data_IF_910432848524
#
_entry.id   IF_910432848524
#
_cell.length_a   1.000
_cell.length_b   1.000
_cell.length_c   1.000
_cell.angle_alpha   90.00
_cell.angle_beta   90.00
_cell.angle_gamma   90.00
#
_symmetry.space_group_name_H-M   'P 1'
#
loop_
_entity.id
_entity.type
_entity.pdbx_description
1 polymer ?
#
# COMPACT_ATOMS: atom_id res chain seq x y z
N UNK A 1 15.29 15.56 4.71
CA UNK A 1 13.73 15.22 4.65
C UNK A 1 12.61 14.77 5.98
N UNK A 2 12.19 16.04 5.96
CA UNK A 2 11.17 15.74 7.58
C UNK A 2 9.94 14.74 7.67
N UNK A 3 10.49 13.91 8.46
CA UNK A 3 8.86 12.70 8.12
C UNK A 3 8.22 12.82 9.13
N UNK A 4 7.01 12.29 9.03
CA UNK A 4 6.32 12.26 10.34
C UNK A 4 6.53 11.22 10.94
N UNK A 5 6.24 11.50 12.84
CA UNK A 5 5.58 10.11 13.82
C UNK A 5 4.99 8.66 12.66
N UNK A 6 4.38 9.10 12.12
CA UNK A 6 3.38 7.84 11.74
C UNK A 6 4.04 7.35 11.08
N UNK A 7 4.74 8.16 9.90
CA UNK A 7 5.18 7.21 8.91
C UNK A 7 6.25 6.48 9.27
N UNK A 8 7.27 7.38 9.68
CA UNK A 8 8.24 6.58 10.12
C UNK A 8 7.65 4.89 11.25
N UNK A 9 6.73 5.30 12.55
CA UNK A 9 6.36 4.15 12.68
C UNK A 9 5.89 3.22 12.02
N UNK A 10 5.24 2.98 10.74
CA UNK A 10 4.83 2.53 10.15
C UNK A 10 6.06 1.48 8.80
N UNK A 11 6.81 2.59 8.78
CA UNK A 11 8.32 2.31 7.72
C UNK A 11 9.02 0.59 8.93
N UNK A 12 9.23 1.00 10.11
CA UNK A 12 9.77 0.47 11.30
C UNK A 12 9.26 -0.39 11.34
N UNK A 13 7.74 -0.64 11.83
CA UNK A 13 6.94 -1.78 11.48
C UNK A 13 7.52 -2.78 10.23
N UNK A 14 6.88 -2.31 9.20
CA UNK A 14 6.61 -2.95 7.97
C UNK A 14 8.82 -3.83 7.49
N UNK A 15 9.76 -2.84 7.68
CA UNK A 15 10.77 -3.30 7.64
C UNK A 15 11.28 -4.77 8.93
N UNK A 16 10.81 -4.71 9.89
CA UNK A 16 10.72 -5.56 10.80
C UNK A 16 9.90 -6.79 10.27
N UNK A 17 9.14 -6.60 9.70
CA UNK A 17 8.27 -7.66 9.05
C UNK A 17 8.81 -8.06 7.73
N UNK A 18 9.32 -7.47 7.09
CA UNK A 18 9.92 -8.16 5.96
C UNK A 18 11.45 -8.99 6.41
N UNK A 19 11.92 -8.64 7.06
CA UNK A 19 13.29 -9.04 7.88
C UNK A 19 13.50 -10.15 8.33
N UNK A 20 12.23 -10.10 9.27
CA UNK A 20 11.30 -11.46 10.11
C UNK A 20 10.72 -12.90 9.54
N UNK A 21 11.13 -12.17 8.03
CA UNK A 21 9.94 -12.98 7.04
C UNK A 21 8.37 -13.58 7.55
N UNK A 22 7.74 -11.82 7.92
CA UNK A 22 6.53 -11.87 8.61
C UNK A 22 5.30 -11.52 7.84
N UNK A 23 5.51 -10.90 7.05
CA UNK A 23 5.23 -10.26 5.81
C UNK A 23 4.50 -10.72 4.53
N UNK A 24 3.02 -11.28 4.74
CA UNK A 24 2.37 -11.76 4.05
C UNK A 24 0.76 -11.51 3.31
N UNK A 25 0.83 -11.07 1.83
CA UNK A 25 0.12 -10.44 1.35
C UNK A 25 -1.39 -11.10 1.88
N UNK A 26 -1.64 -12.92 1.55
CA UNK A 26 -2.91 -13.34 2.15
C UNK A 26 -3.33 -13.51 3.70
N UNK A 27 -2.86 -12.50 4.12
CA UNK A 27 -3.45 -12.52 5.86
C UNK A 27 -3.53 -11.43 6.36
N UNK A 28 -4.65 -11.00 6.76
CA UNK A 28 -5.00 -9.75 7.23
C UNK A 28 -4.28 -9.03 8.46
N UNK A 29 -3.52 -10.25 8.95
CA UNK A 29 -2.77 -10.07 10.59
C UNK A 29 -1.23 -9.69 9.85
N UNK A 30 -0.53 -9.93 8.49
CA UNK A 30 0.43 -9.66 8.07
C UNK A 30 0.63 -9.78 6.90
N UNK A 31 -0.06 -8.88 6.42
CA UNK A 31 -0.18 -7.77 5.09
C UNK A 31 0.54 -6.75 5.54
N UNK A 32 0.87 -5.44 4.91
CA UNK A 32 1.01 -4.37 5.41
C UNK A 32 0.38 -3.92 5.78
N UNK A 33 -1.28 -3.62 6.11
CA UNK A 33 -1.96 -2.96 6.71
C UNK A 33 -1.73 -3.68 8.13
N UNK A 34 -1.55 -5.18 8.30
CA UNK A 34 -2.01 -5.99 9.41
C UNK A 34 -0.69 -5.39 10.58
N UNK A 35 0.43 -5.11 9.59
CA UNK A 35 1.60 -4.94 10.38
C UNK A 35 1.87 -3.64 11.22
N UNK A 36 0.98 -2.86 10.18
CA UNK A 36 1.23 -1.33 10.77
C UNK A 36 0.42 -1.22 11.63
N UNK A 37 -0.76 -1.87 11.90
CA UNK A 37 -1.39 -2.32 13.14
C UNK A 37 -1.55 -3.26 14.36
N UNK A 38 -0.25 -3.42 14.42
CA UNK A 38 0.32 -4.05 15.36
C UNK A 38 -0.46 -5.75 15.51
N UNK A 39 -0.48 -6.35 14.12
CA UNK A 39 -0.92 -7.65 13.52
C UNK A 39 -2.71 -7.88 14.13
N UNK A 40 -3.21 -6.30 13.87
CA UNK A 40 -4.89 -6.40 14.20
C UNK A 40 -5.45 -6.59 12.70
N UNK A 41 -6.78 -7.66 12.75
CA UNK A 41 -7.28 -7.76 11.72
C UNK A 41 -8.35 -6.85 11.38
N UNK A 42 -8.70 -6.15 12.29
CA UNK A 42 -10.17 -5.29 12.69
C UNK A 42 -10.30 -4.20 11.11
N UNK A 43 -9.28 -3.77 10.39
CA UNK A 43 -9.48 -3.21 9.01
C UNK A 43 -9.68 -3.92 7.65
N UNK A 44 -9.61 -5.72 8.10
CA UNK A 44 -10.74 -6.18 6.80
C UNK A 44 -11.98 -5.99 7.06
N UNK A 45 -12.93 -5.63 8.54
CA UNK A 45 -14.16 -5.78 8.00
C UNK A 45 -14.77 -4.53 7.44
N UNK A 46 -13.72 -4.21 7.02
CA UNK A 46 -14.22 -2.23 6.33
C UNK A 46 -14.50 -2.64 4.90
N UNK A 47 -14.26 -3.48 4.11
CA UNK A 47 -14.03 -4.07 2.52
C UNK A 47 -14.76 -5.33 2.83
N UNK A 48 -15.59 -6.04 1.92
CA UNK A 48 -16.07 -7.14 1.37
C UNK A 48 -14.95 -8.01 0.44
N UNK A 49 -14.10 -7.28 -0.15
CA UNK A 49 -13.04 -8.22 -1.38
C UNK A 49 -11.68 -7.52 -0.44
N UNK A 50 -11.23 -8.53 -1.05
CA UNK A 50 -9.88 -8.34 -0.82
C UNK A 50 -8.71 -6.98 -1.72
N UNK A 51 -8.08 -6.52 -1.38
CA UNK A 51 -7.52 -5.25 -2.47
C UNK A 51 -8.54 -4.22 -2.38
N UNK A 52 -9.99 -4.15 -2.35
CA UNK A 52 -10.83 -3.35 -2.95
C UNK A 52 -10.44 -2.08 -1.71
N UNK A 53 -10.85 -1.17 -2.47
CA UNK A 53 -10.59 0.40 -2.01
C UNK A 53 -12.01 0.86 -1.46
N UNK A 54 -13.30 -0.27 -2.08
CA UNK A 54 -14.54 0.24 -1.50
C UNK A 54 -14.64 -0.37 -0.04
N UNK A 55 -15.19 1.37 0.83
CA UNK A 55 -15.86 0.82 1.66
C UNK A 55 -17.11 -0.32 1.75
N UNK A 56 -17.04 -0.94 2.40
CA UNK A 56 -18.83 -1.69 2.65
C UNK A 56 -19.24 -0.63 3.97
N UNK A 57 -20.47 -1.02 4.51
CA UNK A 57 -21.05 -0.03 5.47
C UNK A 57 -20.69 0.00 6.87
N UNK A 58 -19.87 -1.31 7.48
CA UNK A 58 -19.16 -0.69 8.60
C UNK A 58 -18.09 0.27 8.35
N UNK A 59 -17.47 0.14 7.38
CA UNK A 59 -15.98 0.65 6.86
C UNK A 59 -16.74 2.63 6.89
N UNK A 60 -17.80 2.33 6.14
CA UNK A 60 -19.04 3.88 6.01
C UNK A 60 -19.08 4.42 7.39
N UNK A 61 -19.34 3.83 8.51
CA UNK A 61 -19.98 4.31 9.55
C UNK A 61 -18.52 4.79 10.46
N UNK A 62 -17.57 3.51 10.25
CA UNK A 62 -16.12 4.62 10.81
C UNK A 62 -15.60 5.61 10.45
N UNK A 63 -15.65 5.67 9.39
CA UNK A 63 -15.02 7.03 8.10
C UNK A 63 -15.84 8.03 8.44
N UNK A 64 -17.40 8.47 8.99
CA UNK A 64 -18.18 9.43 8.98
C UNK A 64 -17.79 9.53 10.57
N UNK A 65 -17.93 8.49 11.28
CA UNK A 65 -17.34 9.03 12.81
C UNK A 65 -16.21 9.30 12.75
N UNK A 66 -15.45 9.95 12.10
CA UNK A 66 -13.80 9.92 11.99
C UNK A 66 -13.41 9.35 12.74
N UNK A 67 -13.17 7.65 12.99
CA UNK A 67 -12.22 7.31 13.37
C UNK A 67 -11.43 7.04 12.65
N UNK A 68 -10.03 6.92 13.42
CA UNK A 68 -8.43 6.44 12.78
C UNK A 68 -8.19 5.43 13.76
N UNK A 69 -7.46 4.20 12.70
CA UNK A 69 -6.85 3.12 13.54
C UNK A 69 -5.45 2.95 13.16
N UNK A 70 -4.13 3.52 14.09
CA UNK A 70 -2.55 3.80 14.06
C UNK A 70 -2.70 4.92 13.19
N UNK A 71 -3.67 5.91 13.20
CA UNK A 71 -3.50 6.83 12.46
C UNK A 71 -4.29 7.37 11.28
N UNK A 72 -5.05 6.00 10.55
CA UNK A 72 -5.42 6.17 9.36
C UNK A 72 -6.58 6.32 9.23
N UNK A 73 -7.31 6.98 8.23
CA UNK A 73 -8.91 6.85 8.23
C UNK A 73 -9.44 5.06 7.82
N UNK A 74 -10.32 4.24 7.76
CA UNK A 74 -10.62 3.42 6.75
C UNK A 74 -10.58 3.40 5.45
N UNK A 75 -10.57 4.29 5.02
CA UNK A 75 -10.33 4.35 3.52
C UNK A 75 -8.70 4.58 2.87
N UNK A 76 -8.09 5.39 3.91
CA UNK A 76 -6.43 4.96 3.30
C UNK A 76 -6.04 3.62 4.06
N UNK A 77 -6.50 3.19 5.05
CA UNK A 77 -6.01 1.72 5.25
C UNK A 77 -6.53 0.34 3.66
N UNK A 78 -7.26 0.70 3.72
CA UNK A 78 -7.74 0.25 2.18
C UNK A 78 -7.15 0.54 1.03
N UNK A 79 -6.25 1.35 0.95
CA UNK A 79 -5.42 2.27 -0.11
C UNK A 79 -4.42 1.63 0.21
N UNK A 80 -3.57 1.68 1.11
CA UNK A 80 -2.47 0.97 1.55
C UNK A 80 -2.85 -0.67 1.31
N UNK A 81 -3.35 -1.54 0.82
CA UNK A 81 -3.84 -3.07 1.56
C UNK A 81 -3.52 -2.62 -0.22
N UNK A 82 -5.02 -1.69 -0.87
CA UNK A 82 -4.73 -1.98 -2.37
C UNK A 82 -3.19 -1.44 -3.13
N UNK A 83 -2.42 -0.29 -2.42
CA UNK A 83 -0.96 -0.50 -3.29
C UNK A 83 -0.03 -1.22 -2.67
N UNK A 84 -0.13 -2.16 -1.77
CA UNK A 84 0.60 -3.40 -1.14
C UNK A 84 0.29 -4.43 -2.70
N UNK A 85 -0.76 -5.01 -2.41
CA UNK A 85 -0.93 -5.28 -2.88
C UNK A 85 -0.74 -5.60 -4.90
N UNK A 86 -0.96 -4.63 -5.20
CA UNK A 86 -0.56 -4.06 -6.47
C UNK A 86 0.67 -4.14 -6.76
N UNK A 87 1.86 -3.78 -5.66
CA UNK A 87 3.15 -3.90 -5.90
C UNK A 87 3.66 -5.49 -5.52
N UNK A 88 2.44 -5.74 -4.78
CA UNK A 88 3.26 -7.67 -4.91
C UNK A 88 2.40 -8.54 -6.43
N UNK A 89 2.16 -7.82 -7.60
CA UNK A 89 1.61 -8.01 -8.58
C UNK A 89 0.05 -8.85 -8.59
N UNK A 90 -0.49 -7.89 -7.95
CA UNK A 90 -2.15 -8.84 -7.70
C UNK A 90 -2.68 -7.99 -9.11
N UNK A 91 -3.48 -8.58 -9.40
CA UNK A 91 -4.42 -7.96 -10.06
C UNK A 91 -5.84 -7.51 -9.77
N UNK A 92 -6.03 -6.32 -8.74
CA UNK A 92 -7.54 -5.73 -8.20
C UNK A 92 -8.70 -4.91 -9.10
N UNK A 93 -9.81 -5.91 -9.29
CA UNK A 93 -10.77 -5.31 -10.07
C UNK A 93 -12.04 -4.51 -9.06
N UNK A 94 -12.97 -3.86 -9.39
CA UNK A 94 -14.11 -3.49 -8.55
C UNK A 94 -14.58 -4.79 -7.88
N UNK A 95 -14.65 -6.16 -8.29
CA UNK A 95 -15.18 -7.46 -7.99
C UNK A 95 -14.30 -8.40 -7.68
N UNK A 96 -13.07 -8.59 -8.28
CA UNK A 96 -12.11 -9.38 -8.30
C UNK A 96 -11.23 -9.19 -7.28
N UNK A 97 -10.19 -9.98 -7.44
CA UNK A 97 -8.61 -10.09 -7.14
C UNK A 97 -8.15 -10.85 -7.25
N UNK A 98 -7.18 -11.18 -8.17
CA UNK A 98 -6.17 -12.49 -8.96
C UNK A 98 -5.06 -12.19 -8.27
N UNK A 99 -4.75 -13.16 -7.26
CA UNK A 99 -3.42 -13.79 -6.84
C UNK A 99 -2.70 -14.09 -8.22
N UNK A 100 -1.26 -13.66 -8.03
CA UNK A 100 0.35 -14.44 -8.56
C UNK A 100 0.55 -15.38 -8.10
N UNK A 101 1.36 -16.09 -8.71
CA UNK A 101 1.90 -17.52 -8.28
C UNK A 101 2.83 -17.31 -7.13
N UNK A 102 3.72 -16.63 -7.55
CA UNK A 102 4.90 -16.23 -6.06
C UNK A 102 4.85 -15.60 -5.22
N UNK A 103 3.98 -14.76 -4.81
CA UNK A 103 3.30 -13.44 -3.84
C UNK A 103 4.02 -13.65 -2.61
N UNK A 104 4.97 -14.66 -2.34
CA UNK A 104 5.97 -14.85 -1.51
C UNK A 104 7.27 -14.65 -1.68
N UNK A 105 7.55 -14.45 -3.26
CA UNK A 105 9.12 -14.23 -3.26
C UNK A 105 9.21 -13.02 -2.36
N UNK A 106 10.47 -12.95 -2.26
CA UNK A 106 11.26 -11.44 -1.40
C UNK A 106 11.12 -10.43 -2.18
N UNK A 107 11.50 -10.98 -3.65
CA UNK A 107 11.61 -9.46 -4.62
C UNK A 107 10.28 -8.84 -4.44
N UNK A 108 9.31 -9.56 -4.89
CA UNK A 108 7.28 -9.08 -5.00
C UNK A 108 7.05 -8.94 -3.99
N UNK A 109 7.49 -8.88 -2.32
CA UNK A 109 7.33 -8.72 -1.51
C UNK A 109 7.64 -7.19 -1.29
N UNK A 110 9.17 -7.01 -1.61
CA UNK A 110 9.97 -5.52 -1.58
C UNK A 110 9.16 -4.89 -2.70
N UNK A 111 8.47 -4.99 -3.55
CA UNK A 111 7.99 -4.17 -4.64
C UNK A 111 7.15 -3.77 -3.81
N UNK A 112 5.94 -4.70 -3.55
CA UNK A 112 4.69 -4.91 -2.24
C UNK A 112 5.25 -3.61 -1.27
N UNK A 113 6.46 -3.30 -0.65
CA UNK A 113 6.62 -2.60 -0.02
C UNK A 113 7.00 -0.70 -0.38
N UNK A 114 7.73 -0.70 -1.64
CA UNK A 114 8.03 0.17 -2.16
C UNK A 114 6.82 1.00 -2.38
N UNK A 115 5.57 0.40 -3.13
CA UNK A 115 4.67 1.00 -3.56
C UNK A 115 3.65 1.39 -2.37
N UNK A 116 3.95 0.76 -0.93
CA UNK A 116 3.09 0.96 0.54
C UNK A 116 4.01 2.61 0.51
N UNK A 117 5.42 2.51 0.64
CA UNK A 117 6.51 3.40 1.39
C UNK A 117 5.96 4.94 0.19
N UNK A 118 5.94 4.69 -0.93
CA UNK A 118 5.30 5.81 -1.82
C UNK A 118 3.89 6.27 -1.09
N UNK A 119 3.20 5.03 -1.03
CA UNK A 119 1.30 5.49 -0.55
C UNK A 119 1.66 6.33 -0.01
N UNK A 120 2.48 6.03 1.65
CA UNK A 120 2.80 6.78 2.75
C UNK A 120 2.88 8.00 2.28
N UNK A 121 4.07 8.53 1.73
CA UNK A 121 4.22 9.56 1.73
C UNK A 121 3.05 10.48 0.96
N UNK A 122 2.41 9.83 -0.30
CA UNK A 122 1.56 10.76 -0.55
C UNK A 122 0.05 10.89 0.23
N UNK A 123 -0.10 10.42 1.30
CA UNK A 123 -0.90 10.80 2.19
C UNK A 123 -0.69 11.46 3.77
N UNK A 124 0.78 11.23 3.73
CA UNK A 124 1.16 12.48 4.41
C UNK A 124 1.88 14.08 3.89
N UNK A 125 1.30 13.88 2.64
CA UNK A 125 1.79 15.16 1.46
C UNK A 125 3.11 15.47 1.29
N UNK A 126 3.99 14.46 1.21
CA UNK A 126 5.24 14.56 1.44
C UNK A 126 5.95 14.03 -0.03
N UNK A 127 7.05 14.53 -0.13
CA UNK A 127 8.19 13.76 -1.01
C UNK A 127 7.94 12.46 -1.32
N UNK A 128 7.89 11.70 -2.19
CA UNK A 128 8.29 10.05 -2.19
C UNK A 128 9.81 9.92 -2.33
N UNK A 129 10.09 9.65 -1.22
CA UNK A 129 11.64 8.91 -0.50
C UNK A 129 11.72 8.26 -1.55
N UNK A 130 11.01 7.16 -2.39
CA UNK A 130 11.29 5.87 -3.55
C UNK A 130 12.04 6.73 -4.57
N UNK A 131 11.60 8.11 -5.21
CA UNK A 131 11.52 8.69 -6.27
C UNK A 131 13.05 9.49 -6.08
N UNK A 132 14.48 8.60 -6.66
CA UNK A 132 15.47 9.42 -6.86
C UNK A 132 15.70 10.20 -8.13
N UNK A 133 14.61 10.41 -8.64
CA UNK A 133 14.84 11.08 -10.29
C UNK A 133 15.03 12.78 -9.79
N UNK A 134 14.17 12.71 -8.89
CA UNK A 134 14.44 14.42 -8.37
C UNK A 134 16.53 14.68 -8.00
N UNK A 135 16.76 13.68 -7.59
CA UNK A 135 18.20 13.18 -7.02
C UNK A 135 19.51 13.82 -8.82
N UNK A 136 18.82 13.35 -9.71
CA UNK A 136 19.32 12.84 -10.32
C UNK A 136 18.91 14.37 -12.07
N UNK A 137 18.12 15.14 -11.22
CA UNK A 137 17.31 15.88 -12.58
C UNK A 137 17.05 15.16 -13.64
N UNK A 138 16.65 13.82 -13.31
CA UNK A 138 15.93 13.04 -14.67
C UNK A 138 14.44 13.17 -14.45
N UNK A 139 13.89 14.59 -15.60
CA UNK A 139 12.57 14.26 -16.11
C UNK A 139 12.21 13.24 -16.68
N UNK A 140 11.45 12.36 -16.39
CA UNK A 140 10.80 11.61 -17.51
C UNK A 140 9.93 12.04 -18.45
N UNK A 141 10.44 12.54 -19.17
CA UNK A 141 9.56 13.26 -20.86
C UNK A 141 10.42 13.03 -22.23
N UNK A 142 9.94 12.01 -22.71
CA UNK A 142 9.88 11.38 -23.77
C UNK A 142 9.51 10.11 -24.49
N UNK A 143 8.21 9.73 -23.81
CA UNK A 143 7.82 8.87 -25.26
C UNK A 143 7.40 9.73 -26.66
N UNK A 144 7.87 9.89 -27.25
CA UNK A 144 8.19 10.17 -28.59
C UNK A 144 6.76 9.21 -29.06
N UNK A 145 5.91 9.28 -29.19
CA UNK A 145 4.83 8.19 -29.85
C UNK A 145 5.54 8.34 -31.54
N UNK A 146 5.75 7.47 -31.90
CA UNK A 146 6.23 7.14 -33.60
C UNK A 146 5.15 6.73 -34.08
N UNK A 147 4.19 7.14 -34.07
CA UNK A 147 2.73 7.26 -35.20
C UNK A 147 3.65 7.35 -36.64
N UNK A 148 4.50 6.23 -36.94
CA UNK A 148 4.40 5.31 -38.08
C UNK A 148 3.47 5.19 -39.15
N UNK A 149 3.05 6.38 -39.53
CA UNK A 149 2.02 6.23 -40.92
C UNK A 149 2.49 5.50 -41.63
N UNK A 150 1.93 4.59 -42.21
CA UNK A 150 1.42 3.32 -43.55
C UNK A 150 -0.01 3.30 -43.53
#
# INVERSE_FOLDING_TARGET
MTTSNRFDAAVKKLYAAFHNNTLNPEDCKQCAVGNILDNKDSWRHMTEIHGSTRLNYVGFVHLNLGRRFGGYSPQELLEIEASFLRGCGYHLGKHFCHKPEHYKDSVILFNGLCEVISKLCQLDNMDDVMDCSKLFDFDRGHKEVLTNSF
#
